data_IF_625150007980
#
_entry.id   IF_625150007980
#
_cell.length_a   1.000
_cell.length_b   1.000
_cell.length_c   1.000
_cell.angle_alpha   90.00
_cell.angle_beta   90.00
_cell.angle_gamma   90.00
#
_symmetry.space_group_name_H-M   'P 1'
#
loop_
_entity.id
_entity.type
_entity.pdbx_description
1 polymer ?
#
# COMPACT_ATOMS: atom_id res chain seq x y z
N UNK A 1 4.62 17.11 -16.74
CA UNK A 1 4.54 16.87 -15.76
C UNK A 1 5.21 15.46 -14.84
N UNK A 2 6.22 15.80 -14.34
CA UNK A 2 7.19 14.83 -13.35
C UNK A 2 6.34 13.91 -12.14
N UNK A 3 6.07 12.50 -13.13
CA UNK A 3 5.79 11.68 -11.62
C UNK A 3 6.65 12.04 -10.45
N UNK A 4 6.34 12.09 -9.30
CA UNK A 4 7.15 12.89 -8.02
C UNK A 4 6.78 11.09 -7.70
N UNK A 5 7.94 10.13 -8.07
CA UNK A 5 7.81 9.24 -7.52
C UNK A 5 7.62 9.10 -5.76
N UNK A 6 6.77 9.04 -5.35
CA UNK A 6 6.15 8.67 -3.85
C UNK A 6 7.11 7.64 -3.57
N UNK A 7 8.12 7.88 -2.62
CA UNK A 7 8.69 6.61 -1.75
C UNK A 7 7.73 5.84 -1.09
N UNK A 8 7.64 4.55 -0.95
CA UNK A 8 6.78 3.61 -0.03
C UNK A 8 7.49 3.08 0.85
N UNK A 9 7.08 2.72 2.26
CA UNK A 9 7.80 2.74 3.48
C UNK A 9 8.34 1.04 3.40
N UNK A 10 9.36 1.21 3.25
CA UNK A 10 9.78 -0.59 3.00
C UNK A 10 9.88 -1.31 4.00
N UNK A 11 8.92 -1.11 5.02
CA UNK A 11 8.37 -1.95 5.94
C UNK A 11 6.75 -2.44 5.82
N UNK A 12 5.94 -1.23 5.64
CA UNK A 12 4.71 -1.47 6.02
C UNK A 12 3.78 -0.84 4.29
N UNK A 13 4.92 -0.04 3.38
CA UNK A 13 3.79 -0.27 1.95
C UNK A 13 3.56 1.38 2.10
N UNK A 14 2.77 2.01 3.36
CA UNK A 14 2.53 3.39 3.23
C UNK A 14 3.62 4.16 2.47
N UNK A 15 2.96 5.14 1.75
CA UNK A 15 3.21 6.16 1.68
C UNK A 15 4.29 7.21 2.26
N UNK A 16 5.46 7.54 2.05
CA UNK A 16 6.44 8.11 2.99
C UNK A 16 6.28 9.96 2.11
N UNK A 17 6.17 10.76 2.94
CA UNK A 17 5.91 12.48 2.45
C UNK A 17 7.12 12.16 1.45
N UNK A 18 7.55 13.54 1.05
CA UNK A 18 8.72 13.90 0.09
C UNK A 18 9.19 14.76 1.15
N UNK A 19 10.67 14.55 0.73
CA UNK A 19 11.66 14.92 1.66
C UNK A 19 12.32 16.02 0.67
N UNK A 20 12.34 17.30 1.01
CA UNK A 20 12.24 18.27 -0.05
C UNK A 20 14.02 18.70 -0.09
N UNK A 21 14.57 18.02 0.79
CA UNK A 21 16.05 18.48 0.85
C UNK A 21 16.77 16.90 1.87
N UNK A 22 17.45 16.85 1.20
CA UNK A 22 18.46 15.59 1.82
C UNK A 22 18.16 14.26 1.23
N UNK A 23 18.48 13.27 2.30
CA UNK A 23 18.42 11.80 1.58
C UNK A 23 17.00 11.18 1.91
N UNK A 24 16.75 10.52 0.94
CA UNK A 24 14.88 10.29 0.87
C UNK A 24 14.73 9.21 1.74
N UNK A 25 13.98 9.64 2.46
CA UNK A 25 13.43 8.40 4.27
C UNK A 25 13.17 7.23 3.22
N UNK A 26 13.52 6.09 3.83
CA UNK A 26 13.11 4.52 3.59
C UNK A 26 11.89 4.33 4.45
N UNK A 27 11.42 4.58 5.47
CA UNK A 27 10.77 4.21 6.23
C UNK A 27 9.80 5.22 7.11
N UNK A 28 8.38 5.04 7.09
CA UNK A 28 7.67 6.71 7.19
C UNK A 28 7.35 6.64 8.87
N UNK A 29 8.08 6.21 9.84
CA UNK A 29 8.32 5.66 11.13
C UNK A 29 9.42 5.71 11.76
N UNK A 30 10.04 5.67 13.10
CA UNK A 30 11.10 5.07 14.33
C UNK A 30 10.87 3.75 13.95
N UNK A 31 9.25 3.43 14.59
CA UNK A 31 9.07 2.13 14.91
C UNK A 31 9.09 0.60 13.66
N UNK A 32 8.62 1.32 12.26
CA UNK A 32 8.86 0.50 11.31
C UNK A 32 10.37 0.29 11.17
N UNK A 33 11.10 1.43 11.26
CA UNK A 33 12.72 1.06 10.86
C UNK A 33 13.18 -0.06 11.83
N UNK A 34 12.55 -0.27 13.03
CA UNK A 34 13.14 -1.29 14.15
C UNK A 34 12.64 -2.46 14.19
N UNK A 35 11.51 -2.26 13.12
CA UNK A 35 10.41 -3.63 12.60
C UNK A 35 11.09 -4.34 11.65
N UNK A 36 12.03 -3.67 11.24
CA UNK A 36 12.46 -4.16 9.41
C UNK A 36 14.09 -4.44 9.83
N UNK A 37 14.45 -3.64 10.52
CA UNK A 37 16.37 -4.41 11.22
C UNK A 37 15.11 -5.66 12.40
N UNK A 38 14.69 -5.77 12.91
CA UNK A 38 14.45 -7.02 13.80
C UNK A 38 14.00 -8.20 13.15
N UNK A 39 13.41 -7.72 11.79
CA UNK A 39 12.84 -8.61 11.52
C UNK A 39 14.22 -9.68 9.67
N UNK A 40 15.28 -8.43 9.85
CA UNK A 40 16.40 -9.39 8.83
C UNK A 40 16.85 -9.94 10.11
N UNK A 41 17.18 -9.30 11.17
CA UNK A 41 17.93 -10.11 12.33
C UNK A 41 17.51 -11.17 12.45
N UNK A 42 15.75 -11.65 12.65
CA UNK A 42 15.25 -12.67 12.63
C UNK A 42 15.42 -13.85 11.82
N UNK A 43 16.42 -13.53 10.51
CA UNK A 43 16.08 -14.37 9.23
C UNK A 43 17.52 -14.10 8.90
N UNK A 44 18.87 -14.12 9.88
CA UNK A 44 19.80 -14.56 9.56
C UNK A 44 20.60 -16.32 9.77
N UNK A 45 21.02 -16.37 8.91
CA UNK A 45 21.06 -17.97 9.18
C UNK A 45 20.10 -19.12 8.26
N UNK A 46 18.79 -18.23 7.66
CA UNK A 46 17.58 -19.04 7.35
C UNK A 46 18.00 -19.44 5.74
N UNK A 47 18.83 -18.77 5.23
CA UNK A 47 18.87 -19.28 3.78
C UNK A 47 17.97 -18.24 3.16
N UNK A 48 17.00 -17.47 3.46
CA UNK A 48 16.27 -16.40 2.84
C UNK A 48 17.36 -15.46 2.42
N UNK A 49 16.80 -14.99 1.52
CA UNK A 49 18.06 -13.47 0.64
C UNK A 49 17.31 -12.45 1.58
N UNK A 50 18.51 -11.58 1.58
CA UNK A 50 18.09 -10.47 2.79
C UNK A 50 17.13 -9.41 2.18
N UNK A 51 16.94 -9.11 0.78
CA UNK A 51 15.63 -7.97 -0.03
C UNK A 51 14.45 -8.80 -0.11
N UNK A 52 14.24 -10.03 0.69
CA UNK A 52 13.13 -10.86 0.23
C UNK A 52 12.22 -10.32 1.37
N UNK A 53 11.15 -9.78 1.38
CA UNK A 53 9.56 -9.47 1.65
C UNK A 53 9.16 -11.13 2.20
N UNK A 54 8.52 -10.66 3.85
CA UNK A 54 8.14 -12.38 3.97
C UNK A 54 6.93 -11.83 5.07
N UNK A 55 5.48 -12.31 4.51
CA UNK A 55 4.53 -11.96 5.42
C UNK A 55 4.07 -13.17 6.14
N UNK A 56 3.42 -13.16 7.40
CA UNK A 56 2.52 -14.15 8.02
C UNK A 56 1.30 -14.15 7.16
N UNK A 57 1.20 -15.81 6.84
CA UNK A 57 -0.35 -16.24 6.35
C UNK A 57 -1.41 -15.69 6.44
N UNK A 58 -1.51 -14.50 8.19
CA UNK A 58 -2.30 -13.52 7.91
C UNK A 58 -1.96 -12.63 7.40
N UNK A 59 -1.07 -11.57 7.11
CA UNK A 59 -0.64 -10.43 6.73
C UNK A 59 -0.59 -10.57 4.77
N UNK A 60 -0.45 -12.00 5.05
CA UNK A 60 -1.05 -12.28 3.23
C UNK A 60 -2.57 -12.12 2.98
N UNK A 61 -3.52 -12.90 3.77
CA UNK A 61 -4.61 -12.95 3.36
C UNK A 61 -5.19 -11.83 3.67
N UNK A 62 -4.79 -10.82 4.67
CA UNK A 62 -5.48 -9.57 4.85
C UNK A 62 -5.10 -8.51 3.85
N UNK A 63 -3.56 -8.48 3.10
CA UNK A 63 -3.34 -7.99 1.57
C UNK A 63 -4.16 -8.48 0.63
N UNK A 64 -5.01 -9.38 0.08
CA UNK A 64 -5.18 -10.13 -0.63
C UNK A 64 -7.05 -9.43 -0.58
N UNK A 65 -7.58 -9.49 0.89
CA UNK A 65 -8.73 -8.82 0.72
C UNK A 65 -8.79 -7.83 1.00
N UNK A 66 -7.88 -6.65 1.24
CA UNK A 66 -7.69 -5.36 0.56
C UNK A 66 -7.71 -5.08 -0.67
N UNK A 67 -6.96 -5.60 -1.20
CA UNK A 67 -6.87 -5.68 -3.12
C UNK A 67 -8.56 -6.34 -3.37
N UNK A 68 -9.13 -6.61 -2.88
CA UNK A 68 -10.14 -7.74 -3.91
C UNK A 68 -11.37 -6.45 -3.20
N UNK A 69 -11.42 -5.99 -2.29
CA UNK A 69 -12.34 -4.79 -1.87
C UNK A 69 -12.43 -3.67 -3.01
N UNK A 70 -10.50 -2.90 -3.30
CA UNK A 70 -10.20 -2.28 -3.89
C UNK A 70 -10.80 -2.71 -5.49
N UNK A 71 -10.82 -3.89 -5.92
CA UNK A 71 -11.35 -3.96 -7.17
C UNK A 71 -12.57 -4.29 -7.44
N UNK A 72 -13.42 -4.46 -6.57
CA UNK A 72 -14.92 -4.76 -6.30
C UNK A 72 -15.54 -2.91 -6.28
N UNK A 73 -14.72 -1.68 -5.65
CA UNK A 73 -15.08 -0.10 -5.75
C UNK A 73 -14.90 0.15 -7.12
N UNK A 74 -13.79 -0.93 -7.89
CA UNK A 74 -13.27 -0.16 -9.06
C UNK A 74 -14.78 -0.70 -9.96
N UNK A 75 -14.96 -1.78 -9.95
CA UNK A 75 -16.27 -2.74 -10.32
C UNK A 75 -17.30 -1.68 -10.38
N UNK A 76 -18.35 -1.51 -9.15
CA UNK A 76 -19.22 -0.42 -8.78
C UNK A 76 -18.80 0.60 -9.57
N UNK A 77 -17.65 1.61 -9.83
CA UNK A 77 -17.31 2.49 -10.59
C UNK A 77 -17.78 1.61 -12.04
N UNK A 78 -17.14 1.11 -12.98
CA UNK A 78 -17.78 1.09 -14.06
C UNK A 78 -19.34 0.47 -14.26
N UNK A 79 -19.86 0.14 -12.99
CA UNK A 79 -21.52 -0.19 -13.17
C UNK A 79 -21.82 1.26 -13.35
N UNK A 80 -21.50 2.03 -12.02
CA UNK A 80 -22.49 3.15 -12.04
C UNK A 80 -22.37 3.98 -13.35
N UNK A 81 -21.14 3.75 -14.17
CA UNK A 81 -20.58 4.28 -15.54
C UNK A 81 -21.44 3.80 -16.81
N UNK A 82 -22.03 2.43 -16.38
CA UNK A 82 -22.59 2.06 -17.67
C UNK A 82 -24.32 2.39 -17.19
N UNK A 83 -24.44 2.48 -15.95
CA UNK A 83 -25.76 2.78 -15.51
C UNK A 83 -26.40 4.21 -15.82
N UNK A 84 -25.39 5.41 -16.32
CA UNK A 84 -25.20 6.59 -16.20
C UNK A 84 -25.65 7.47 -15.29
N UNK A 85 -25.18 7.08 -14.02
CA UNK A 85 -25.12 7.57 -12.90
C UNK A 85 -24.51 8.93 -13.02
N UNK A 86 -25.36 10.24 -11.53
CA UNK A 86 -24.74 11.24 -12.00
C UNK A 86 -23.15 11.74 -11.54
N UNK A 87 -22.83 12.98 -11.69
CA UNK A 87 -21.60 13.38 -11.05
C UNK A 87 -20.82 12.82 -9.76
N UNK A 88 -21.98 13.55 -8.60
CA UNK A 88 -21.97 13.17 -7.80
C UNK A 88 -21.62 11.76 -7.01
N UNK A 89 -22.76 10.94 -7.48
CA UNK A 89 -22.56 9.45 -7.38
C UNK A 89 -20.68 8.80 -7.80
N UNK A 90 -20.90 9.23 -9.31
CA UNK A 90 -19.31 9.10 -9.35
C UNK A 90 -17.99 9.59 -8.87
N UNK A 91 -18.74 10.69 -7.87
CA UNK A 91 -17.41 10.96 -7.24
C UNK A 91 -17.13 10.50 -5.83
N UNK A 92 -18.65 10.16 -5.37
CA UNK A 92 -18.29 9.50 -4.39
C UNK A 92 -17.68 7.34 -4.31
N UNK A 93 -17.95 7.14 -5.31
CA UNK A 93 -17.30 5.74 -5.75
C UNK A 93 -16.03 6.07 -6.24
N UNK A 94 -15.32 7.39 -6.80
CA UNK A 94 -14.02 7.02 -7.27
C UNK A 94 -13.37 7.86 -6.16
N UNK A 95 -13.70 8.53 -5.31
CA UNK A 95 -13.03 9.04 -3.72
C UNK A 95 -13.02 7.72 -2.94
N UNK A 96 -14.15 6.90 -2.72
CA UNK A 96 -13.97 5.67 -2.10
C UNK A 96 -12.65 4.37 -2.20
N UNK A 97 -12.83 4.46 -4.26
CA UNK A 97 -11.76 3.66 -4.79
C UNK A 97 -10.33 3.83 -4.02
N UNK A 98 -10.09 5.35 -4.40
CA UNK A 98 -8.90 5.81 -4.13
C UNK A 98 -8.60 5.34 -2.68
N UNK A 99 -9.31 5.58 -1.52
CA UNK A 99 -8.76 4.83 0.27
C UNK A 99 -9.06 3.90 0.14
N UNK A 100 -9.68 2.99 -0.70
CA UNK A 100 -9.64 1.40 -0.48
C UNK A 100 -8.32 0.91 -1.14
N UNK A 101 -8.02 1.42 -2.47
CA UNK A 101 -6.50 1.22 -3.11
C UNK A 101 -5.51 1.83 -2.20
N UNK A 102 -5.44 3.19 -2.10
CA UNK A 102 -4.35 3.57 -0.59
C UNK A 102 -4.50 2.08 0.46
N UNK A 103 -5.13 1.70 0.96
CA UNK A 103 -5.28 0.66 1.89
C UNK A 103 -4.74 -0.78 1.65
N UNK A 104 -5.13 -0.99 0.00
CA UNK A 104 -4.56 -2.24 -0.26
C UNK A 104 -2.98 -1.83 -0.83
N UNK A 105 -2.15 -0.51 -0.70
CA UNK A 105 -0.74 -0.86 -0.98
C UNK A 105 -0.25 -1.10 0.38
N UNK A 106 -0.73 -1.30 1.78
CA UNK A 106 -0.06 -1.29 2.97
C UNK A 106 0.21 -2.81 2.84
N UNK A 107 1.85 -3.05 3.35
CA UNK A 107 2.07 -4.78 2.85
C UNK A 107 1.28 -5.31 4.51
N UNK A 108 1.73 -4.61 5.64
CA UNK A 108 1.21 -4.82 7.37
C UNK A 108 0.67 -3.52 7.52
#
# INVERSE_FOLDING_TARGET
>A
MSRRVLSSCLWCGREIAETETGRRRRYCRQSCRQRAYEHRKGLEGTGIPEDSVVLSAQEATDLADRWFAARCAAEDVATAVAEGADAAELAELASNLVQLAKDAERLR
#
